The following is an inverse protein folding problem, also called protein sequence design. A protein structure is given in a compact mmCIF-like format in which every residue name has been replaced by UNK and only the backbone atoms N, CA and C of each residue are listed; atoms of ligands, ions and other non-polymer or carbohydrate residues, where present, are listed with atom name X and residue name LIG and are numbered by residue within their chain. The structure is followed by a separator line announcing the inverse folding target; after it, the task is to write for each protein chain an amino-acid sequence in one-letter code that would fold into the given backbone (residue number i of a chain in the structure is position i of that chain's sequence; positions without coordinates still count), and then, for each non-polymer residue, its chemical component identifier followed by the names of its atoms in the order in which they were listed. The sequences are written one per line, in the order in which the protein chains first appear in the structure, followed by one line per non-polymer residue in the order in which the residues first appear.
data_IF_997490226951
#
_entry.id   IF_997490226951
#
_cell.length_a   1.000
_cell.length_b   1.000
_cell.length_c   1.000
_cell.angle_alpha   90.00
_cell.angle_beta   90.00
_cell.angle_gamma   90.00
#
_symmetry.space_group_name_H-M   'P 1'
#
loop_
_entity.id
_entity.type
_entity.pdbx_description
1 polymer ?
#
# COMPACT_ATOMS: atom_id res chain seq x y z
N UNK A 1 -8.92 12.47 13.56
CA UNK A 1 -9.81 11.46 13.70
C UNK A 1 -9.75 10.52 13.01
N UNK A 2 -9.58 9.51 13.39
CA UNK A 2 -9.18 7.98 13.42
C UNK A 2 -10.79 6.76 13.21
N UNK A 3 -10.93 6.38 12.24
CA UNK A 3 -12.24 5.27 11.85
C UNK A 3 -11.60 3.57 12.41
N UNK A 4 -10.39 3.84 11.68
CA UNK A 4 -9.77 2.40 11.95
C UNK A 4 -9.10 2.31 12.78
N UNK A 5 -8.96 0.91 13.23
CA UNK A 5 -7.67 0.59 14.27
C UNK A 5 -6.94 -0.04 13.44
N UNK A 6 -5.52 -0.32 13.98
CA UNK A 6 -4.51 -0.31 13.52
C UNK A 6 -4.43 -1.87 13.60
N UNK A 7 -3.92 -2.77 12.57
CA UNK A 7 -4.17 -4.22 12.32
C UNK A 7 -5.66 -4.81 11.95
N UNK A 8 -6.59 -3.59 12.08
CA UNK A 8 -7.63 -3.93 10.82
C UNK A 8 -8.34 -4.44 9.77
N UNK A 9 -8.60 -5.53 9.57
CA UNK A 9 -9.38 -5.40 8.33
C UNK A 9 -9.76 -4.08 7.23
N UNK A 10 -9.36 -3.89 6.05
CA UNK A 10 -10.25 -2.53 5.16
C UNK A 10 -10.07 -3.34 4.07
N UNK A 11 -11.16 -2.97 3.14
CA UNK A 11 -11.42 -3.09 1.69
C UNK A 11 -11.17 -1.73 1.14
N UNK A 12 -10.85 -1.82 -0.42
CA UNK A 12 -10.56 -0.84 -1.09
C UNK A 12 -12.17 0.08 -0.72
N UNK A 13 -11.65 1.64 -1.06
CA UNK A 13 -12.45 2.49 -0.49
C UNK A 13 -13.17 2.58 0.85
N UNK A 14 -12.53 1.68 1.86
CA UNK A 14 -13.08 2.59 3.00
C UNK A 14 -11.81 3.24 3.92
N UNK A 15 -12.46 4.35 4.52
CA UNK A 15 -11.98 5.39 5.28
C UNK A 15 -11.78 4.61 6.22
N UNK A 16 -10.02 5.32 6.18
CA UNK A 16 -9.06 4.76 7.58
C UNK A 16 -9.25 5.79 8.46
N UNK A 17 -8.67 7.28 7.93
CA UNK A 17 -8.43 8.64 9.44
C UNK A 17 -8.58 9.84 8.17
N UNK A 18 -8.62 10.85 8.73
CA UNK A 18 -8.10 11.89 8.04
C UNK A 18 -6.71 12.58 7.80
N UNK A 19 -6.66 12.91 6.72
CA UNK A 19 -5.36 13.26 5.97
C UNK A 19 -4.53 14.33 7.34
N UNK A 20 -5.13 15.22 8.25
CA UNK A 20 -4.79 15.44 9.05
C UNK A 20 -4.03 14.66 10.54
N UNK A 21 -4.36 13.67 10.54
CA UNK A 21 -3.80 12.40 11.47
C UNK A 21 -2.64 11.92 11.11
N UNK A 22 -2.80 11.45 9.61
CA UNK A 22 -1.96 10.92 9.13
C UNK A 22 -2.15 11.01 7.27
N UNK A 23 -0.63 10.93 6.92
CA UNK A 23 -0.62 10.99 5.63
C UNK A 23 -0.42 9.61 4.85
N UNK A 24 -0.95 9.43 3.69
CA UNK A 24 -0.75 8.62 2.89
C UNK A 24 -0.20 7.63 2.40
N UNK A 25 0.17 6.49 2.64
CA UNK A 25 1.44 5.75 2.92
C UNK A 25 1.08 4.42 1.62
N UNK A 26 1.71 3.63 2.00
CA UNK A 26 1.48 2.86 0.49
C UNK A 26 0.25 1.88 0.59
N UNK A 27 -0.09 1.70 -0.26
CA UNK A 27 -1.78 1.18 -0.49
C UNK A 27 -2.60 2.02 -0.12
N UNK A 28 -2.36 3.49 0.14
CA UNK A 28 -3.75 4.40 0.85
C UNK A 28 -3.56 5.55 -0.18
N UNK A 29 -4.68 6.26 -0.27
CA UNK A 29 -5.18 7.50 -0.77
C UNK A 29 -5.66 8.60 -0.38
N UNK A 30 -5.74 9.45 -0.65
CA UNK A 30 -6.48 10.88 -0.14
C UNK A 30 -7.90 10.88 -0.82
N UNK A 31 -8.74 10.59 -0.64
CA UNK A 31 -10.26 11.10 -1.16
C UNK A 31 -10.99 12.26 -1.36
N UNK A 32 -11.45 13.11 -2.30
CA UNK A 32 -12.24 14.72 -2.67
C UNK A 32 -12.16 14.99 -1.37
N UNK A 33 -13.03 14.20 -0.11
CA UNK A 33 -12.89 14.76 1.07
C UNK A 33 -12.01 14.52 2.58
N UNK A 34 -10.88 14.44 1.68
CA UNK A 34 -9.62 14.60 2.72
C UNK A 34 -9.34 13.67 3.51
N UNK A 35 -10.36 12.35 3.41
CA UNK A 35 -10.42 10.88 4.20
C UNK A 35 -9.35 10.40 3.63
N UNK A 36 -7.98 9.64 4.40
CA UNK A 36 -7.30 8.28 3.76
C UNK A 36 -8.10 7.62 3.53
N UNK A 37 -7.90 6.52 2.75
CA UNK A 37 -8.79 5.53 2.15
C UNK A 37 -8.00 4.41 1.59
N UNK A 38 -7.88 3.32 1.52
CA UNK A 38 -7.87 1.89 1.25
C UNK A 38 -7.68 1.84 -0.39
N UNK A 39 -6.46 1.63 -0.94
CA UNK A 39 -6.76 1.33 -2.27
C UNK A 39 -6.69 -0.21 -2.58
N UNK A 40 -6.51 -0.88 -1.83
CA UNK A 40 -6.51 -2.54 -1.76
C UNK A 40 -6.96 -2.81 -0.75
N UNK A 41 -7.65 -4.34 -0.46
CA UNK A 41 -7.51 -5.58 0.84
C UNK A 41 -6.72 -5.99 1.40
N UNK A 42 -6.59 -5.49 2.52
CA UNK A 42 -6.06 -5.62 3.67
C UNK A 42 -5.59 -5.14 5.15
N UNK A 43 -4.60 -4.72 5.76
CA UNK A 43 -4.35 -4.58 6.97
C UNK A 43 -3.86 -3.59 7.69
N UNK A 44 -4.32 -2.75 8.31
CA UNK A 44 -4.23 -0.75 8.52
C UNK A 44 -3.02 -1.06 9.48
N UNK A 45 -1.98 -0.18 8.89
CA UNK A 45 -0.63 -0.13 10.00
C UNK A 45 -0.54 1.12 9.96
N UNK A 46 0.29 1.71 10.97
CA UNK A 46 0.18 3.33 11.39
C UNK A 46 1.12 3.24 12.10
N UNK A 47 2.52 4.01 11.18
CA UNK A 47 3.85 4.46 11.40
C UNK A 47 3.78 5.71 12.03
N UNK A 48 3.75 5.80 13.46
CA UNK A 48 3.29 6.74 14.75
C UNK A 48 4.82 7.67 14.41
N UNK A 49 5.93 7.77 14.08
CA UNK A 49 6.97 8.00 14.09
C UNK A 49 6.70 8.80 12.79
N UNK A 50 6.93 8.68 11.20
CA UNK A 50 6.19 9.22 10.37
C UNK A 50 5.12 9.72 9.95
N UNK A 51 4.38 9.50 11.02
CA UNK A 51 2.53 9.69 10.83
C UNK A 51 2.27 9.56 9.48
N UNK A 52 2.58 8.48 9.31
CA UNK A 52 1.72 7.82 7.81
C UNK A 52 1.09 6.63 8.23
N UNK A 53 -0.13 6.44 6.78
CA UNK A 53 -0.97 5.01 7.46
C UNK A 53 -0.69 4.39 6.14
N UNK A 54 -0.59 3.05 6.25
CA UNK A 54 -0.15 2.30 5.05
C UNK A 54 -1.17 0.86 5.25
N UNK A 55 -1.81 0.58 4.02
CA UNK A 55 -2.05 -0.90 3.99
C UNK A 55 -1.43 -2.10 3.50
N UNK A 56 -1.10 -3.16 4.19
CA UNK A 56 -0.65 -4.05 4.03
C UNK A 56 -1.36 -5.09 3.23
N UNK A 57 -1.29 -5.40 2.44
CA UNK A 57 -1.95 -6.57 1.45
C UNK A 57 -2.28 -7.88 1.62
N UNK A 58 -3.41 -8.52 2.31
CA UNK A 58 -3.23 -10.00 2.82
C UNK A 58 -2.27 -11.14 2.28
N UNK A 59 -2.30 -10.70 0.59
CA UNK A 59 -1.23 -11.20 -0.13
C UNK A 59 -0.53 -10.93 -0.60
N UNK A 60 0.46 -10.98 -0.05
CA UNK A 60 2.09 -10.34 -0.66
C UNK A 60 2.03 -10.96 -1.90
N UNK A 61 2.16 -9.82 -3.16
CA UNK A 61 3.07 -10.14 -4.09
C UNK A 61 4.79 -9.69 -3.55
N UNK A 62 6.00 -10.78 -4.28
CA UNK A 62 7.01 -10.27 -3.84
C UNK A 62 7.45 -9.09 -4.53
N UNK A 63 7.83 -7.87 -4.50
CA UNK A 63 8.14 -6.88 -5.05
C UNK A 63 9.48 -6.80 -5.17
N UNK A 64 10.56 -6.77 -6.46
CA UNK A 64 11.52 -6.56 -6.62
C UNK A 64 12.52 -5.31 -5.89
N UNK A 65 13.43 -5.44 -5.27
CA UNK A 65 13.62 -4.11 -4.68
C UNK A 65 15.09 -4.03 -5.10
N UNK A 66 16.06 -3.15 -5.31
CA UNK A 66 17.60 -2.71 -5.70
C UNK A 66 17.94 -3.62 -4.94
N UNK A 67 18.58 -4.15 -5.25
CA UNK A 67 19.81 -5.10 -4.58
C UNK A 67 19.48 -6.25 -4.02
N UNK A 68 17.97 -6.44 -4.59
CA UNK A 68 17.81 -7.90 -4.16
C UNK A 68 18.73 -9.35 -5.41
N UNK A 69 19.00 -10.30 -4.35
CA UNK A 69 19.00 -11.40 -5.10
C UNK A 69 18.06 -12.15 -5.53
N UNK A 70 18.17 -12.36 -7.06
CA UNK A 70 16.30 -12.87 -7.24
C UNK A 70 17.09 -14.66 -8.02
N UNK A 71 16.01 -15.31 -7.83
CA UNK A 71 15.96 -16.43 -8.88
C UNK A 71 15.01 -16.40 -10.40
N UNK A 72 15.21 -16.14 -11.13
CA UNK A 72 14.72 -15.96 -12.29
C UNK A 72 14.85 -17.21 -13.38
N UNK A 73 13.78 -17.31 -13.93
CA UNK A 73 13.63 -18.42 -15.53
C UNK A 73 13.09 -17.48 -16.57
N UNK A 74 13.85 -17.26 -17.47
CA UNK A 74 13.64 -16.66 -19.11
C UNK A 74 12.22 -17.54 -19.60
N UNK A 75 11.29 -16.28 -19.63
CA UNK A 75 10.18 -16.76 -20.13
C UNK A 75 10.06 -16.34 -22.04
N UNK A 76 10.60 -15.54 -22.45
CA UNK A 76 10.44 -14.78 -23.59
C UNK A 76 12.03 -14.20 -24.06
N UNK A 77 12.30 -14.38 -25.27
CA UNK A 77 13.19 -13.68 -25.91
C UNK A 77 12.66 -13.01 -27.30
N UNK A 78 12.53 -11.84 -27.20
CA UNK A 78 12.53 -10.21 -27.81
C UNK A 78 13.51 -9.93 -29.14
N UNK A 79 13.25 -10.17 -30.11
CA UNK A 79 13.97 -10.10 -31.15
C UNK A 79 14.75 -8.01 -31.10
N UNK A 80 15.52 -7.64 -31.23
CA UNK A 80 15.75 -6.16 -31.00
C UNK A 80 15.46 -5.57 -32.33
N UNK A 81 13.90 -5.02 -32.86
CA UNK A 81 14.49 -3.93 -33.13
C UNK A 81 15.33 -3.28 -33.66
N UNK A 82 15.64 -3.32 -35.25
CA UNK A 82 16.96 -2.59 -35.51
C UNK A 82 16.71 -1.26 -36.17
#
# INVERSE_FOLDING_TARGET
MVFVRDGELVAPGEPICVQEEYAPGENAKVDEDGRVISIILGRVFYDKAGRTVSVKPLKSREAIRIGDQVLAQVRELQDKIA
#
